data_IF_779401185546
#
_entry.id   IF_779401185546
#
_cell.length_a   1.000
_cell.length_b   1.000
_cell.length_c   1.000
_cell.angle_alpha   90.00
_cell.angle_beta   90.00
_cell.angle_gamma   90.00
#
_symmetry.space_group_name_H-M   'P 1'
#
loop_
_entity.id
_entity.type
_entity.pdbx_description
1 polymer ?
#
# COMPACT_ATOMS: atom_id res chain seq x y z
N UNK A 1 -39.66 -67.74 -43.17
CA UNK A 1 -40.10 -67.16 -41.99
C UNK A 1 -38.94 -66.77 -41.36
N UNK A 2 -38.42 -66.05 -41.29
CA UNK A 2 -37.53 -65.48 -39.90
C UNK A 2 -37.31 -63.76 -40.07
N UNK A 3 -37.27 -63.57 -38.61
CA UNK A 3 -37.55 -62.09 -38.41
C UNK A 3 -35.74 -61.79 -38.09
N UNK A 4 -35.06 -60.83 -38.78
CA UNK A 4 -34.10 -60.53 -38.14
C UNK A 4 -34.43 -59.04 -37.10
N UNK A 5 -33.50 -58.96 -36.21
CA UNK A 5 -33.53 -58.34 -35.40
C UNK A 5 -31.86 -57.37 -35.76
N UNK A 6 -32.36 -56.14 -35.90
CA UNK A 6 -31.08 -55.39 -36.12
C UNK A 6 -30.77 -54.45 -34.55
N UNK A 7 -29.52 -54.85 -33.88
CA UNK A 7 -29.15 -54.54 -32.90
C UNK A 7 -28.60 -53.28 -32.98
N UNK A 8 -29.17 -51.88 -32.71
CA UNK A 8 -29.11 -50.63 -32.36
C UNK A 8 -27.65 -50.23 -31.38
N UNK A 9 -26.75 -50.01 -31.98
CA UNK A 9 -25.39 -49.78 -30.59
C UNK A 9 -25.67 -48.06 -30.48
N UNK A 10 -26.13 -47.81 -29.61
CA UNK A 10 -26.19 -46.47 -28.86
C UNK A 10 -25.25 -46.17 -27.75
N UNK A 11 -23.90 -45.56 -28.56
CA UNK A 11 -23.17 -44.96 -28.09
C UNK A 11 -23.55 -43.58 -27.19
N UNK A 12 -23.40 -43.92 -25.71
CA UNK A 12 -23.65 -43.09 -25.29
C UNK A 12 -22.10 -42.38 -24.85
N UNK A 13 -21.87 -41.19 -25.29
CA UNK A 13 -20.87 -40.39 -24.66
C UNK A 13 -21.21 -39.31 -23.45
N UNK A 14 -20.24 -39.61 -22.94
CA UNK A 14 -20.60 -39.19 -21.06
C UNK A 14 -20.10 -37.71 -21.60
N UNK A 15 -21.25 -36.67 -21.53
CA UNK A 15 -20.56 -35.23 -21.06
C UNK A 15 -20.07 -35.21 -20.10
N UNK A 16 -18.96 -34.82 -20.39
CA UNK A 16 -18.23 -34.26 -18.78
C UNK A 16 -18.22 -33.18 -18.74
N UNK A 17 -19.52 -32.55 -18.13
CA UNK A 17 -19.60 -31.11 -17.20
C UNK A 17 -18.45 -30.81 -16.48
N UNK A 18 -17.29 -30.28 -17.28
CA UNK A 18 -16.45 -29.60 -16.41
C UNK A 18 -16.83 -28.47 -15.46
N UNK A 19 -17.76 -28.65 -14.61
CA UNK A 19 -17.52 -27.62 -13.58
C UNK A 19 -16.30 -26.74 -13.10
N UNK A 20 -16.23 -25.70 -14.62
CA UNK A 20 -15.40 -24.22 -14.05
C UNK A 20 -16.19 -24.18 -12.55
N UNK A 21 -15.60 -24.67 -11.30
CA UNK A 21 -15.62 -23.82 -9.98
C UNK A 21 -14.69 -23.08 -9.87
N UNK A 22 -15.58 -21.28 -10.12
CA UNK A 22 -14.29 -20.55 -9.94
C UNK A 22 -13.37 -20.54 -8.79
N UNK A 23 -12.42 -20.84 -8.94
CA UNK A 23 -11.73 -20.44 -7.97
C UNK A 23 -11.41 -19.48 -6.79
N UNK A 24 -12.77 -19.46 -5.53
CA UNK A 24 -12.56 -18.78 -4.97
C UNK A 24 -11.32 -18.06 -4.73
N UNK A 25 -10.76 -16.80 -5.20
CA UNK A 25 -9.85 -16.05 -4.47
C UNK A 25 -9.77 -16.38 -3.29
N UNK A 26 -9.30 -16.99 -2.38
CA UNK A 26 -8.97 -17.27 -0.86
C UNK A 26 -8.44 -15.94 -0.97
N UNK A 27 -9.44 -14.69 -0.35
CA UNK A 27 -9.18 -13.95 0.25
C UNK A 27 -7.77 -13.89 1.45
N UNK A 28 -7.13 -13.05 1.02
CA UNK A 28 -5.99 -12.69 1.98
C UNK A 28 -6.19 -13.19 3.22
N UNK A 29 -5.08 -14.09 3.85
CA UNK A 29 -5.79 -14.05 5.15
C UNK A 29 -5.65 -12.38 6.08
N UNK A 30 -6.63 -12.14 7.31
CA UNK A 30 -6.73 -11.15 7.68
C UNK A 30 -5.28 -10.91 8.52
N UNK A 31 -4.14 -9.96 8.07
CA UNK A 31 -3.00 -9.92 8.39
C UNK A 31 -3.20 -9.52 10.03
N UNK A 32 -2.82 -9.60 11.19
CA UNK A 32 -3.32 -9.40 12.48
C UNK A 32 -2.91 -8.23 12.54
N UNK A 33 -1.89 -7.41 12.03
CA UNK A 33 -0.74 -6.11 11.53
C UNK A 33 -2.08 -5.27 11.40
N UNK A 34 -2.86 -5.27 10.46
CA UNK A 34 -3.11 -4.11 9.27
C UNK A 34 -5.01 -3.76 10.52
N UNK A 35 -5.21 -4.99 11.39
CA UNK A 35 -6.34 -5.02 12.27
C UNK A 35 -5.68 -3.97 13.43
N UNK A 36 -4.49 -4.38 13.85
CA UNK A 36 -4.11 -3.71 15.50
C UNK A 36 -3.78 -2.58 14.64
N UNK A 37 -3.25 -2.09 13.97
CA UNK A 37 -2.61 -0.75 13.42
C UNK A 37 -4.33 0.45 13.36
N UNK A 38 -5.45 -0.39 12.77
CA UNK A 38 -6.78 0.00 12.69
C UNK A 38 -7.38 0.69 13.88
N UNK A 39 -7.08 -0.49 15.06
CA UNK A 39 -7.78 0.30 16.25
C UNK A 39 -6.86 0.65 17.04
N UNK A 40 -5.39 0.70 16.65
CA UNK A 40 -4.89 1.50 17.47
C UNK A 40 -5.38 2.79 16.95
N UNK A 41 -5.44 3.09 15.34
CA UNK A 41 -6.01 4.62 15.34
C UNK A 41 -7.33 5.14 15.70
N UNK A 42 -8.17 3.73 16.16
CA UNK A 42 -9.81 4.23 16.50
C UNK A 42 -9.71 4.64 17.90
N UNK A 43 -8.65 3.74 18.76
CA UNK A 43 -8.93 4.20 20.42
C UNK A 43 -7.83 5.87 20.58
N UNK A 44 -7.09 5.76 19.41
CA UNK A 44 -6.53 7.55 19.67
C UNK A 44 -7.14 8.58 18.98
N UNK A 45 -8.25 8.27 18.15
CA UNK A 45 -8.87 9.44 17.75
C UNK A 45 -10.47 9.52 18.38
N UNK A 46 -10.81 8.48 18.93
CA UNK A 46 -12.34 8.23 19.14
C UNK A 46 -12.54 8.35 21.02
N UNK A 47 -11.03 7.96 21.61
CA UNK A 47 -10.84 7.77 22.93
C UNK A 47 -11.34 9.41 23.47
N UNK A 48 -10.41 10.53 22.81
CA UNK A 48 -10.31 11.57 23.62
C UNK A 48 -11.61 12.47 23.65
N UNK A 49 -12.60 12.63 22.74
CA UNK A 49 -14.21 13.17 23.10
C UNK A 49 -14.98 12.55 24.02
N UNK A 50 -14.88 10.92 24.56
CA UNK A 50 -15.20 10.45 25.62
C UNK A 50 -15.43 10.64 26.86
N UNK A 51 -13.80 11.82 27.37
CA UNK A 51 -13.61 11.69 28.20
C UNK A 51 -13.23 13.38 28.49
N UNK A 52 -14.05 13.96 29.73
CA UNK A 52 -13.76 15.38 29.99
C UNK A 52 -13.77 15.63 31.78
N UNK A 53 -12.50 16.21 32.07
CA UNK A 53 -11.81 16.66 33.34
C UNK A 53 -11.91 15.03 34.16
N UNK A 54 -11.85 14.04 33.68
CA UNK A 54 -11.86 12.24 33.98
C UNK A 54 -12.90 11.94 34.09
N UNK A 55 -13.86 12.87 33.51
CA UNK A 55 -15.45 11.76 33.66
C UNK A 55 -15.99 11.50 32.09
N UNK A 56 -16.45 9.97 32.22
CA UNK A 56 -17.39 9.62 30.94
C UNK A 56 -18.22 10.51 30.41
N UNK A 57 -18.38 11.37 29.53
CA UNK A 57 -19.42 12.06 28.88
C UNK A 57 -19.55 11.18 27.93
N UNK A 58 -19.38 10.36 27.17
CA UNK A 58 -19.92 9.74 26.47
C UNK A 58 -19.88 7.87 26.35
N UNK A 59 -20.63 7.44 27.66
CA UNK A 59 -20.51 6.31 28.04
C UNK A 59 -20.90 5.12 26.98
N UNK A 60 -21.08 4.92 25.58
CA UNK A 60 -21.20 4.21 24.28
C UNK A 60 -20.04 4.14 23.91
N UNK A 61 -19.56 4.97 23.51
CA UNK A 61 -18.11 5.19 22.70
C UNK A 61 -16.87 4.66 23.64
N UNK A 62 -17.31 5.02 25.21
CA UNK A 62 -15.55 5.02 25.99
C UNK A 62 -15.72 3.17 26.12
N UNK A 63 -17.25 2.80 26.06
CA UNK A 63 -17.19 0.98 26.44
C UNK A 63 -16.82 0.53 25.21
N UNK A 64 -16.67 0.67 23.98
CA UNK A 64 -15.74 0.64 23.53
C UNK A 64 -14.81 0.58 23.34
N UNK A 65 -13.83 1.56 23.26
CA UNK A 65 -12.52 1.86 24.20
C UNK A 65 -11.94 0.82 24.66
N UNK A 66 -12.59 0.77 26.09
CA UNK A 66 -12.33 -0.58 26.78
C UNK A 66 -12.20 -1.92 26.22
N UNK A 67 -13.34 -2.27 25.33
CA UNK A 67 -13.22 -3.39 24.74
C UNK A 67 -12.02 -3.35 23.36
N UNK A 68 -11.65 -2.56 22.45
CA UNK A 68 -10.79 -2.37 21.72
C UNK A 68 -9.30 -1.80 21.93
N UNK A 69 -8.97 -1.73 23.21
CA UNK A 69 -7.98 -1.42 24.02
C UNK A 69 -7.68 -3.32 24.79
N UNK A 70 -8.38 -3.84 24.84
CA UNK A 70 -8.55 -5.57 25.20
C UNK A 70 -8.14 -6.25 24.23
N UNK A 71 -8.85 -5.72 23.12
CA UNK A 71 -8.27 -6.62 21.62
C UNK A 71 -7.09 -6.02 21.27
N UNK A 72 -6.87 -5.06 20.94
CA UNK A 72 -5.04 -4.52 20.95
C UNK A 72 -4.23 -5.41 21.47
N UNK A 73 -4.13 -5.54 22.56
CA UNK A 73 -3.17 -6.56 23.66
C UNK A 73 -3.77 -8.06 23.00
N UNK A 74 -4.96 -8.77 22.27
CA UNK A 74 -5.33 -10.22 22.23
C UNK A 74 -4.60 -10.23 20.56
N UNK A 75 -5.07 -9.03 19.92
CA UNK A 75 -4.00 -9.41 18.34
C UNK A 75 -2.25 -9.45 18.93
N UNK A 76 -1.93 -8.41 19.56
CA UNK A 76 -0.11 -8.41 19.55
C UNK A 76 0.18 -9.73 20.09
N UNK A 77 -1.02 -10.33 21.16
CA UNK A 77 -0.19 -11.67 21.03
C UNK A 77 -0.03 -12.69 20.38
N UNK A 78 -1.36 -12.57 19.15
CA UNK A 78 -1.26 -13.39 17.97
C UNK A 78 0.02 -13.02 16.69
N UNK A 79 0.44 -11.60 17.10
CA UNK A 79 1.83 -11.83 16.16
C UNK A 79 2.78 -12.69 15.98
N UNK A 80 3.90 -12.91 15.25
CA UNK A 80 5.27 -13.43 15.39
C UNK A 80 6.10 -13.47 16.67
N UNK A 81 6.15 -14.18 17.17
CA UNK A 81 7.27 -13.70 18.08
C UNK A 81 8.86 -13.50 17.25
N UNK A 82 9.19 -11.75 18.23
CA UNK A 82 10.39 -11.49 17.74
C UNK A 82 10.85 -10.52 18.98
N UNK A 83 12.04 -9.83 19.04
CA UNK A 83 12.74 -8.97 19.96
C UNK A 83 12.15 -7.75 20.15
N UNK A 84 11.70 -7.32 21.22
CA UNK A 84 10.54 -6.72 21.77
C UNK A 84 9.05 -6.40 21.31
N UNK A 85 8.58 -7.60 20.99
CA UNK A 85 7.34 -7.98 21.71
C UNK A 85 7.12 -7.55 22.46
N UNK A 86 7.66 -8.16 23.53
CA UNK A 86 7.00 -8.41 25.30
C UNK A 86 6.65 -6.11 25.50
N UNK A 87 7.87 -5.59 25.00
CA UNK A 87 7.74 -4.04 24.94
C UNK A 87 6.46 -3.73 24.73
N UNK A 88 6.21 -3.89 23.30
CA UNK A 88 4.55 -3.75 22.73
C UNK A 88 3.91 -3.93 23.21
N UNK A 89 3.58 -5.23 23.93
CA UNK A 89 2.65 -5.70 24.71
C UNK A 89 2.74 -5.07 26.41
N UNK A 90 3.81 -4.73 26.70
CA UNK A 90 3.41 -3.66 28.04
C UNK A 90 3.07 -2.34 27.55
N UNK A 91 3.60 -1.60 26.66
CA UNK A 91 3.02 0.24 26.36
C UNK A 91 1.34 -0.62 25.63
N UNK A 92 0.99 -1.19 25.01
CA UNK A 92 -0.58 -2.03 25.48
C UNK A 92 -1.11 -1.93 26.44
N UNK A 93 -0.40 -2.70 27.13
CA UNK A 93 -1.06 -2.89 28.97
C UNK A 93 -1.28 -1.50 29.17
N UNK A 94 -0.61 0.00 29.00
CA UNK A 94 -0.27 1.02 29.55
C UNK A 94 -1.51 1.78 28.77
N UNK A 95 -1.75 1.77 27.42
CA UNK A 95 -2.76 1.96 26.99
C UNK A 95 -3.84 1.36 27.83
N UNK A 96 -4.37 0.26 27.89
CA UNK A 96 -5.74 -0.57 28.69
C UNK A 96 -5.74 0.43 30.10
N UNK A 97 -4.61 0.08 30.94
CA UNK A 97 -4.66 0.69 31.92
C UNK A 97 -5.37 2.28 32.08
N UNK A 98 -4.55 3.11 31.23
CA UNK A 98 -5.15 4.86 31.24
C UNK A 98 -6.35 4.65 30.92
N UNK A 99 -6.84 4.13 29.54
CA UNK A 99 -8.39 4.10 29.25
C UNK A 99 -9.15 3.68 30.45
N UNK A 100 -8.76 2.32 31.42
CA UNK A 100 -9.62 2.14 32.85
C UNK A 100 -9.40 3.30 33.71
N UNK A 101 -8.57 3.96 33.91
CA UNK A 101 -8.40 4.97 34.86
C UNK A 101 -8.66 6.24 34.74
N UNK A 102 -9.47 6.42 33.05
CA UNK A 102 -9.79 7.91 32.50
C UNK A 102 -9.02 9.15 32.53
N UNK A 103 -7.52 8.59 32.01
CA UNK A 103 -6.64 9.74 31.64
C UNK A 103 -7.05 10.47 30.83
N UNK A 104 -6.58 11.49 30.42
CA UNK A 104 -6.92 12.74 29.28
C UNK A 104 -6.52 11.81 28.33
N UNK A 105 -7.42 12.15 27.44
CA UNK A 105 -7.54 11.85 26.04
C UNK A 105 -5.97 12.20 25.08
N UNK A 106 -5.78 13.59 25.36
CA UNK A 106 -4.19 13.54 24.79
C UNK A 106 -2.82 12.54 25.45
N UNK A 107 -3.55 11.78 26.02
CA UNK A 107 -2.52 11.03 26.64
C UNK A 107 -2.61 9.40 25.82
N UNK A 108 -3.96 9.22 25.77
CA UNK A 108 -4.20 8.31 24.65
C UNK A 108 -3.41 8.11 23.76
N UNK A 109 -4.05 9.56 22.77
CA UNK A 109 -3.54 9.47 21.36
C UNK A 109 -2.03 9.25 21.44
N UNK A 110 -1.09 9.83 22.34
CA UNK A 110 0.15 10.07 22.29
C UNK A 110 0.65 8.52 22.52
N UNK A 111 0.08 7.74 23.27
CA UNK A 111 0.30 5.84 23.49
C UNK A 111 0.10 5.43 22.41
N UNK A 112 -0.81 5.33 21.94
CA UNK A 112 -1.41 4.21 20.88
C UNK A 112 -0.92 4.82 19.71
N UNK A 113 -0.18 6.34 19.04
CA UNK A 113 0.93 6.51 18.40
C UNK A 113 2.31 6.08 17.81
N UNK A 114 2.52 6.09 19.49
CA UNK A 114 3.83 5.69 19.73
C UNK A 114 3.84 3.80 19.61
N UNK A 115 2.65 3.37 19.98
CA UNK A 115 2.51 1.60 19.84
C UNK A 115 2.55 1.92 18.37
N UNK A 116 1.80 2.42 17.52
CA UNK A 116 1.58 2.39 16.04
C UNK A 116 2.91 2.35 15.55
N UNK A 117 3.91 3.03 16.13
CA UNK A 117 5.44 3.92 15.05
C UNK A 117 6.17 2.36 15.45
N UNK A 118 6.52 1.94 16.81
CA UNK A 118 6.67 0.87 16.75
C UNK A 118 6.26 -0.26 16.66
N UNK A 119 5.12 -1.11 16.29
CA UNK A 119 4.56 -1.64 15.57
C UNK A 119 5.63 -1.74 14.22
N UNK A 120 4.69 -0.61 13.21
CA UNK A 120 5.74 -0.57 11.91
C UNK A 120 6.62 -0.93 11.71
N UNK A 121 8.04 -0.02 12.76
CA UNK A 121 9.55 -0.15 12.93
C UNK A 121 9.53 -1.78 13.22
N UNK A 122 8.79 -2.76 14.35
CA UNK A 122 9.77 -3.66 14.95
C UNK A 122 9.58 -4.97 13.95
N UNK A 123 8.04 -4.66 12.77
CA UNK A 123 7.08 -5.97 12.28
C UNK A 123 7.92 -5.55 10.55
N UNK A 124 8.43 -4.54 10.57
CA UNK A 124 8.87 -3.89 8.83
C UNK A 124 7.59 -3.68 7.46
N UNK A 125 6.39 -3.21 9.02
CA UNK A 125 5.08 -3.35 8.02
C UNK A 125 5.09 -2.19 7.07
N UNK A 126 4.60 -2.58 5.63
CA UNK A 126 4.30 -1.65 4.53
C UNK A 126 3.57 -0.71 4.49
N UNK A 127 3.53 0.32 5.09
CA UNK A 127 2.28 1.63 5.34
C UNK A 127 2.44 2.53 3.97
N UNK A 128 2.55 2.05 2.59
CA UNK A 128 2.63 2.49 1.65
C UNK A 128 2.48 2.08 0.33
N UNK A 129 2.28 2.45 -0.87
CA UNK A 129 2.00 1.76 -2.53
C UNK A 129 3.30 1.34 -2.57
N UNK A 130 4.13 0.29 -3.49
CA UNK A 130 5.01 0.49 -4.08
C UNK A 130 5.12 1.72 -5.33
N UNK A 131 4.09 2.52 -5.70
CA UNK A 131 4.05 3.60 -6.69
C UNK A 131 2.67 4.41 -6.76
N UNK A 132 2.98 5.17 -7.05
CA UNK A 132 1.78 6.30 -7.04
C UNK A 132 0.42 5.61 -7.93
N UNK A 133 -0.65 5.70 -7.11
CA UNK A 133 -1.33 5.17 -7.96
C UNK A 133 -2.00 5.68 -8.56
N UNK A 134 -3.06 5.49 -9.74
CA UNK A 134 -3.60 6.20 -10.64
C UNK A 134 -4.44 6.69 -9.94
N UNK A 135 -4.27 8.48 -10.17
CA UNK A 135 -5.63 9.26 -9.43
C UNK A 135 -7.14 8.95 -10.74
N UNK A 136 -6.74 8.64 -12.35
CA UNK A 136 -7.58 9.21 -13.23
C UNK A 136 -8.68 8.17 -12.60
N UNK A 137 -10.08 8.85 -12.98
CA UNK A 137 -11.57 8.02 -12.29
C UNK A 137 -11.57 8.22 -10.90
N UNK A 138 -10.60 8.16 -9.93
CA UNK A 138 -10.98 7.96 -8.76
C UNK A 138 -11.79 8.74 -8.38
N UNK A 139 -12.24 10.20 -8.57
CA UNK A 139 -13.55 10.65 -8.35
C UNK A 139 -15.13 9.83 -8.45
N UNK A 140 -15.07 9.64 -9.74
CA UNK A 140 -16.27 8.81 -10.36
C UNK A 140 -16.15 7.18 -9.38
N UNK A 141 -15.34 6.78 -8.88
CA UNK A 141 -14.85 5.76 -7.89
C UNK A 141 -15.33 6.00 -6.69
N UNK A 142 -14.97 7.12 -6.07
CA UNK A 142 -15.79 7.64 -4.18
C UNK A 142 -17.22 7.91 -4.90
N UNK A 143 -17.67 8.62 -6.24
CA UNK A 143 -19.29 8.51 -6.20
C UNK A 143 -20.07 7.39 -5.81
N UNK A 144 -19.88 6.58 -6.67
CA UNK A 144 -20.34 5.15 -7.00
C UNK A 144 -20.13 4.46 -5.56
N UNK A 145 -18.85 4.66 -4.87
CA UNK A 145 -19.31 3.34 -3.35
C UNK A 145 -19.20 4.30 -1.99
N UNK A 146 -19.34 6.00 -2.04
CA UNK A 146 -18.61 6.54 -0.70
C UNK A 146 -19.44 7.60 -0.36
N UNK A 147 -19.81 8.29 -2.11
CA UNK A 147 -20.96 9.83 -1.53
C UNK A 147 -22.25 9.14 -0.98
N UNK A 148 -22.81 8.38 -1.27
CA UNK A 148 -24.04 7.82 -0.58
C UNK A 148 -24.32 8.32 1.29
N UNK A 149 -23.23 8.11 1.47
CA UNK A 149 -22.76 7.94 3.13
C UNK A 149 -22.05 9.10 3.37
N UNK A 150 -20.64 9.39 2.85
CA UNK A 150 -19.70 10.48 2.83
C UNK A 150 -20.43 11.64 2.27
N UNK A 151 -20.92 11.66 1.49
CA UNK A 151 -21.54 13.13 0.39
C UNK A 151 -20.53 13.37 -0.69
N UNK A 152 -20.90 13.84 -1.68
CA UNK A 152 -20.49 14.24 -2.84
C UNK A 152 -18.59 14.91 -2.22
N UNK A 153 -18.92 15.60 -1.25
CA UNK A 153 -17.29 16.13 -0.70
C UNK A 153 -17.18 15.84 0.12
N UNK A 154 -17.33 15.07 0.87
CA UNK A 154 -16.78 13.95 1.76
C UNK A 154 -17.36 15.06 3.55
N UNK A 155 -17.86 15.46 3.60
CA UNK A 155 -18.76 15.85 4.62
C UNK A 155 -19.60 15.57 5.57
N UNK A 156 -19.71 14.12 4.81
CA UNK A 156 -20.36 12.94 5.78
C UNK A 156 -22.42 13.36 6.28
N UNK A 157 -22.20 13.96 4.79
CA UNK A 157 -23.72 14.43 4.71
C UNK A 157 -24.51 14.02 3.34
N UNK A 158 -24.27 12.86 3.16
CA UNK A 158 -24.59 11.79 1.93
C UNK A 158 -25.79 11.88 2.39
N UNK A 159 -26.94 11.28 1.44
CA UNK A 159 -28.15 11.43 1.80
C UNK A 159 -28.43 9.73 2.51
N UNK A 160 -27.94 8.96 2.85
CA UNK A 160 -27.86 7.70 3.45
C UNK A 160 -27.39 8.11 5.13
N UNK A 161 -26.67 9.09 5.02
CA UNK A 161 -26.14 9.39 6.75
C UNK A 161 -26.78 9.89 7.77
N UNK A 162 -28.59 9.81 7.18
CA UNK A 162 -29.14 10.67 8.28
C UNK A 162 -29.85 9.12 9.18
N UNK A 163 -29.59 9.57 10.20
CA UNK A 163 -29.84 8.56 10.91
C UNK A 163 -28.79 7.28 11.36
N UNK A 164 -27.61 7.22 10.56
CA UNK A 164 -27.09 6.36 10.86
C UNK A 164 -26.08 6.85 12.74
N UNK A 165 -25.41 5.96 13.02
CA UNK A 165 -24.92 6.11 14.45
C UNK A 165 -23.73 4.92 14.76
N UNK A 166 -22.95 5.18 14.60
CA UNK A 166 -22.21 6.87 14.88
C UNK A 166 -22.27 7.51 12.99
N UNK A 167 -22.30 8.89 13.47
CA UNK A 167 -22.58 8.99 11.94
C UNK A 167 -21.49 9.20 11.25
N UNK A 168 -21.63 8.91 9.39
CA UNK A 168 -20.13 8.80 9.07
C UNK A 168 -19.35 9.92 8.92
N UNK A 169 -17.72 9.95 9.09
CA UNK A 169 -16.91 10.71 9.30
C UNK A 169 -17.13 12.00 8.17
N UNK A 170 -16.50 13.39 8.70
CA UNK A 170 -16.25 14.20 7.71
C UNK A 170 -14.75 14.35 7.67
N UNK A 171 -14.30 14.65 6.27
CA UNK A 171 -13.04 14.50 5.40
C UNK A 171 -12.23 15.97 5.99
N UNK A 172 -12.93 17.04 6.21
CA UNK A 172 -12.89 17.99 6.37
C UNK A 172 -12.81 18.30 7.62
N UNK A 173 -12.68 17.59 8.93
CA UNK A 173 -12.78 17.94 10.13
C UNK A 173 -11.19 17.37 10.42
N UNK A 174 -10.11 18.61 10.29
CA UNK A 174 -8.71 19.02 10.43
C UNK A 174 -8.47 17.99 12.25
N UNK A 175 -9.30 18.40 13.06
CA UNK A 175 -9.29 17.75 14.38
C UNK A 175 -9.32 15.66 14.51
N UNK A 176 -9.60 15.38 13.77
CA UNK A 176 -9.69 13.86 13.26
C UNK A 176 -8.78 13.73 12.53
N UNK A 177 -8.25 14.57 11.25
CA UNK A 177 -7.28 13.85 10.75
C UNK A 177 -5.81 14.40 11.15
N UNK A 178 -5.55 15.24 11.82
CA UNK A 178 -4.34 16.00 12.54
C UNK A 178 -3.95 14.84 12.52
N UNK A 179 -4.10 13.02 13.39
CA UNK A 179 -3.42 12.26 14.16
C UNK A 179 -3.61 10.63 12.91
N UNK A 180 -3.84 11.17 11.68
CA UNK A 180 -3.97 10.14 10.54
C UNK A 180 -3.16 10.15 9.95
N UNK A 181 -3.02 9.13 9.57
CA UNK A 181 -2.00 8.75 7.91
C UNK A 181 -3.11 8.49 7.02
N UNK A 182 -2.71 8.56 5.70
CA UNK A 182 -2.89 7.86 4.55
C UNK A 182 -2.84 6.40 4.56
N UNK A 183 -2.34 5.71 5.13
CA UNK A 183 -2.22 4.11 5.45
C UNK A 183 -3.27 4.21 6.65
N UNK A 184 -4.04 5.03 7.49
CA UNK A 184 -5.17 4.44 8.08
C UNK A 184 -6.28 4.41 7.42
N UNK A 185 -6.56 5.71 6.57
CA UNK A 185 -7.59 5.62 5.77
C UNK A 185 -7.75 4.63 4.74
N UNK A 186 -6.70 4.25 4.22
CA UNK A 186 -6.33 3.40 3.82
C UNK A 186 -6.34 1.50 3.97
N UNK A 187 -6.58 1.62 5.78
CA UNK A 187 -6.83 0.46 6.43
C UNK A 187 -8.44 0.38 6.74
N UNK A 188 -9.02 2.35 7.01
CA UNK A 188 -10.58 1.75 6.87
C UNK A 188 -10.97 1.33 6.00
N UNK A 189 -10.73 1.73 4.83
CA UNK A 189 -11.49 1.63 3.61
C UNK A 189 -11.08 -0.03 3.47
N UNK A 190 -10.23 -0.41 3.21
CA UNK A 190 -10.24 -1.98 2.84
C UNK A 190 -10.93 -3.17 3.85
N UNK A 191 -10.82 -2.65 5.74
CA UNK A 191 -11.10 -3.49 6.72
C UNK A 191 -12.66 -2.88 7.27
N UNK A 192 -13.28 -1.49 6.64
CA UNK A 192 -14.49 -1.48 7.16
C UNK A 192 -14.18 -1.24 8.65
N UNK A 193 -15.38 -0.60 9.29
CA UNK A 193 -15.26 -0.23 10.21
C UNK A 193 -16.27 -1.25 11.07
N UNK A 194 -16.24 -2.42 12.02
CA UNK A 194 -16.83 -3.07 13.10
C UNK A 194 -17.92 -2.10 13.52
N UNK A 195 -19.32 -3.24 13.67
CA UNK A 195 -20.63 -2.44 14.54
C UNK A 195 -21.26 -1.43 13.83
N UNK A 196 -20.32 -0.63 12.43
CA UNK A 196 -21.01 0.54 11.92
C UNK A 196 -21.49 0.22 10.65
N UNK A 197 -22.40 0.85 9.56
CA UNK A 197 -22.69 0.75 8.25
C UNK A 197 -21.49 0.98 7.34
N UNK A 198 -20.44 1.15 7.76
CA UNK A 198 -18.97 1.21 7.12
C UNK A 198 -18.77 -0.21 6.93
N UNK A 199 -19.40 -0.46 5.80
CA UNK A 199 -18.64 -2.43 4.81
C UNK A 199 -17.12 -2.19 4.38
N UNK A 200 -16.40 -3.04 4.93
CA UNK A 200 -15.12 -3.37 4.43
C UNK A 200 -15.50 -3.32 2.60
N UNK A 201 -14.32 -2.55 1.84
CA UNK A 201 -14.16 -2.38 0.43
C UNK A 201 -12.63 -3.24 0.08
N UNK A 202 -12.50 -4.31 0.44
CA UNK A 202 -11.43 -5.52 -0.07
C UNK A 202 -11.64 -6.13 -1.20
N UNK A 203 -12.95 -6.02 -1.95
CA UNK A 203 -13.28 -6.18 -2.94
C UNK A 203 -13.04 -5.35 -4.07
N UNK A 204 -12.45 -4.26 -3.75
CA UNK A 204 -12.04 -3.16 -4.77
C UNK A 204 -9.87 -3.53 -4.79
N UNK A 205 -9.53 -3.11 -5.98
CA UNK A 205 -8.19 -3.43 -5.98
C UNK A 205 -7.15 -2.48 -5.11
N UNK A 206 -5.77 -3.06 -4.84
CA UNK A 206 -4.58 -2.46 -3.83
C UNK A 206 -4.91 -1.10 -4.19
N UNK A 207 -4.51 -0.91 -5.70
CA UNK A 207 -4.40 0.70 -6.33
C UNK A 207 -5.99 1.68 -6.25
N UNK A 208 -7.00 0.91 -6.37
CA UNK A 208 -7.72 1.84 -6.48
C UNK A 208 -8.49 2.15 -4.74
N UNK A 209 -7.77 0.92 -3.84
CA UNK A 209 -8.48 1.63 -2.50
C UNK A 209 -7.37 2.77 -1.93
N UNK A 210 -5.63 2.65 -2.39
CA UNK A 210 -5.03 3.54 -2.35
C UNK A 210 -5.08 5.17 -2.54
N UNK A 211 -5.75 5.18 -4.27
CA UNK A 211 -6.09 5.97 -4.85
C UNK A 211 -7.33 6.88 -3.99
N UNK A 212 -8.19 6.09 -3.76
CA UNK A 212 -9.25 6.52 -2.47
C UNK A 212 -8.71 7.45 -1.28
N UNK A 213 -7.65 6.70 -0.74
CA UNK A 213 -6.45 6.99 0.64
C UNK A 213 -6.51 8.22 -0.16
N UNK A 214 -5.68 8.36 -0.32
CA UNK A 214 -4.85 9.86 -1.49
C UNK A 214 -5.59 10.37 -1.14
N UNK A 215 -6.56 10.31 -2.16
CA UNK A 215 -7.63 11.64 -1.76
C UNK A 215 -8.30 12.60 -0.93
N UNK A 216 -9.18 11.01 -0.43
CA UNK A 216 -9.43 12.18 0.80
C UNK A 216 -8.25 12.31 2.14
N UNK A 217 -7.11 12.16 1.67
CA UNK A 217 -6.03 12.67 2.52
C UNK A 217 -5.64 14.03 1.87
N UNK A 218 -6.43 14.37 1.36
CA UNK A 218 -6.27 16.35 1.32
C UNK A 218 -7.59 17.00 1.26
N UNK A 219 -8.13 16.44 1.62
CA UNK A 219 -9.68 17.37 2.33
C UNK A 219 -9.67 17.79 3.73
N UNK A 220 -8.69 17.56 4.25
CA UNK A 220 -8.50 18.34 5.54
C UNK A 220 -7.96 19.71 5.27
N UNK A 221 -7.20 20.14 4.10
CA UNK A 221 -5.96 20.88 4.25
C UNK A 221 -6.57 22.26 3.05
N UNK A 222 -6.02 23.35 3.83
CA UNK A 222 -6.24 24.79 2.59
C UNK A 222 -5.45 24.64 1.75
N UNK A 223 -5.92 25.84 1.00
CA UNK A 223 -4.94 26.06 0.15
C UNK A 223 -3.63 27.20 0.13
N UNK A 224 -3.75 27.34 1.22
CA UNK A 224 -2.63 28.48 2.24
C UNK A 224 -2.13 27.48 3.09
N UNK A 225 -2.46 26.80 3.66
CA UNK A 225 -1.45 25.21 3.81
C UNK A 225 -0.54 24.78 2.82
N UNK A 226 -1.52 24.31 1.68
CA UNK A 226 -0.52 23.43 0.52
C UNK A 226 0.36 24.93 0.35
N UNK A 227 0.05 26.01 0.30
CA UNK A 227 1.03 27.32 -0.60
C UNK A 227 2.11 27.26 0.26
N UNK A 228 2.04 27.27 1.47
CA UNK A 228 2.84 27.30 2.79
C UNK A 228 4.08 26.45 2.68
N UNK A 229 3.79 24.86 2.76
CA UNK A 229 4.21 23.85 2.39
C UNK A 229 5.35 23.65 1.22
N UNK A 230 4.48 24.74 0.23
CA UNK A 230 5.62 24.26 -1.14
C UNK A 230 6.67 25.21 -0.97
N UNK A 231 6.30 26.57 -0.56
CA UNK A 231 7.86 26.86 0.63
C UNK A 231 8.66 26.32 1.41
N UNK A 232 8.17 25.95 2.36
CA UNK A 232 9.20 24.95 2.98
C UNK A 232 9.79 23.96 2.70
N UNK A 233 9.08 23.37 1.86
CA UNK A 233 9.22 22.28 0.98
C UNK A 233 10.65 22.17 0.28
N UNK A 234 10.35 23.66 -1.03
CA UNK A 234 11.52 24.18 -1.58
C UNK A 234 12.66 24.83 -0.75
N UNK A 235 12.32 25.28 0.33
CA UNK A 235 13.50 25.61 0.92
C UNK A 235 14.52 24.39 2.01
N UNK A 236 13.86 22.78 1.94
CA UNK A 236 14.63 21.42 2.30
C UNK A 236 14.07 21.10 3.63
N UNK A 237 13.03 21.86 4.08
CA UNK A 237 12.45 21.64 5.41
C UNK A 237 11.40 20.03 5.27
N UNK A 238 12.66 19.15 6.04
CA UNK A 238 11.75 18.08 6.43
C UNK A 238 11.97 16.83 4.90
N UNK A 239 13.05 17.47 3.99
CA UNK A 239 13.41 16.57 3.27
C UNK A 239 14.20 15.17 3.14
N UNK A 240 14.69 15.21 4.52
CA UNK A 240 15.26 13.47 5.02
C UNK A 240 14.41 12.66 5.78
N UNK A 241 12.91 13.52 5.69
CA UNK A 241 12.02 12.71 6.16
C UNK A 241 10.58 12.04 4.94
N UNK A 242 10.96 12.93 4.03
CA UNK A 242 9.98 12.19 2.83
C UNK A 242 10.96 11.68 1.42
N UNK A 243 11.50 10.68 1.90
CA UNK A 243 12.49 10.19 0.67
C UNK A 243 11.77 9.21 -0.12
N UNK A 244 10.52 8.41 0.18
CA UNK A 244 9.90 7.57 -0.49
C UNK A 244 8.52 7.36 0.11
N UNK A 245 7.48 6.46 -0.95
CA UNK A 245 5.91 6.66 -0.43
C UNK A 245 5.92 6.04 0.70
N UNK A 246 6.01 5.37 1.24
CA UNK A 246 5.60 4.86 3.21
C UNK A 246 5.64 6.04 3.61
N UNK A 247 6.73 6.93 4.10
CA UNK A 247 7.14 8.57 4.44
C UNK A 247 5.92 8.95 4.31
N UNK A 248 5.38 9.04 3.02
CA UNK A 248 4.30 10.11 2.94
C UNK A 248 3.15 9.39 3.14
N UNK A 249 2.87 8.13 2.92
CA UNK A 249 1.73 7.55 3.41
C UNK A 249 1.51 7.06 4.87
N UNK A 250 2.41 6.50 5.59
CA UNK A 250 2.51 6.47 6.95
C UNK A 250 2.31 7.48 8.12
N UNK A 251 2.90 8.82 7.39
CA UNK A 251 2.65 9.79 8.13
C UNK A 251 1.47 10.84 8.68
N UNK A 252 1.40 10.93 9.82
CA UNK A 252 0.35 12.21 10.18
C UNK A 252 0.81 13.20 10.41
N UNK A 253 -0.31 14.19 10.09
CA UNK A 253 0.11 15.70 10.70
C UNK A 253 0.88 16.32 11.79
N UNK A 254 0.32 15.41 13.13
CA UNK A 254 1.22 15.68 14.30
C UNK A 254 2.80 15.02 14.24
N UNK A 255 2.66 13.83 13.38
CA UNK A 255 4.60 13.73 13.54
C UNK A 255 5.02 14.33 12.52
N UNK A 256 4.57 14.52 11.31
CA UNK A 256 5.43 15.82 10.41
C UNK A 256 5.58 17.52 11.52
N UNK A 257 4.89 17.91 12.53
CA UNK A 257 5.12 19.04 13.51
C UNK A 257 5.99 18.59 14.20
N UNK A 258 6.19 17.13 14.96
CA UNK A 258 6.86 16.68 16.05
C UNK A 258 8.06 16.66 15.02
N UNK A 259 8.53 15.94 13.82
CA UNK A 259 9.41 16.22 13.26
C UNK A 259 10.33 17.70 12.62
N UNK A 260 9.50 18.73 12.66
CA UNK A 260 9.90 20.08 12.88
C UNK A 260 10.55 20.43 13.60
N UNK A 261 10.16 19.90 14.83
CA UNK A 261 10.13 20.28 16.09
C UNK A 261 11.47 19.64 16.83
N UNK A 262 11.81 18.11 16.62
CA UNK A 262 13.38 17.26 16.61
C UNK A 262 14.40 18.07 15.91
N UNK A 263 14.09 18.75 14.41
CA UNK A 263 14.42 19.35 13.71
C UNK A 263 15.49 20.88 14.06
N UNK A 264 14.62 21.19 15.26
CA UNK A 264 14.52 22.54 15.55
C UNK A 264 13.86 23.81 15.02
N UNK A 265 13.16 23.49 14.15
CA UNK A 265 12.33 23.93 13.29
C UNK A 265 11.00 24.03 13.98
N UNK A 266 11.25 24.57 15.32
CA UNK A 266 9.77 24.94 16.05
C UNK A 266 9.21 25.71 16.04
N UNK A 267 9.64 26.71 15.13
CA UNK A 267 8.13 27.59 14.10
C UNK A 267 7.70 27.54 13.03
N UNK A 268 8.30 26.27 12.63
CA UNK A 268 7.10 25.63 11.35
C UNK A 268 6.80 24.76 11.75
N UNK A 269 5.43 24.72 10.75
CA UNK A 269 4.50 24.05 10.96
C UNK A 269 4.55 22.66 9.53
N UNK A 270 5.21 21.83 10.51
CA UNK A 270 5.96 20.33 9.40
C UNK A 270 4.46 19.50 8.61
N UNK A 271 3.34 19.81 9.07
CA UNK A 271 2.56 19.66 8.77
C UNK A 271 1.87 20.19 7.46
N UNK A 272 2.50 21.46 7.50
CA UNK A 272 1.84 22.40 6.20
C UNK A 272 3.12 21.96 4.94
N UNK A 273 4.40 21.29 5.56
CA UNK A 273 4.93 20.35 4.00
C UNK A 273 4.40 19.14 3.88
N UNK A 274 4.00 18.29 4.50
CA UNK A 274 2.67 17.30 4.62
C UNK A 274 1.56 17.20 4.01
N UNK A 275 0.71 18.67 4.03
CA UNK A 275 -0.55 19.12 3.16
C UNK A 275 -0.12 19.22 1.85
N UNK A 276 1.70 19.60 1.36
CA UNK A 276 1.54 20.16 -0.01
C UNK A 276 2.54 18.38 -0.41
N UNK A 277 2.52 17.95 0.22
CA UNK A 277 3.36 16.25 -0.66
C UNK A 277 2.25 15.19 -0.26
N UNK A 278 1.32 15.57 -0.22
CA UNK A 278 -0.46 14.86 -0.16
C UNK A 278 -0.77 15.22 -1.43
N UNK A 279 -0.40 16.59 -1.47
CA UNK A 279 -1.28 17.16 -2.73
C UNK A 279 -0.58 17.27 -4.18
N UNK A 280 0.74 16.81 -3.62
CA UNK A 280 1.59 17.02 -4.62
C UNK A 280 2.86 15.82 -4.87
N UNK A 281 1.94 14.56 -4.48
CA UNK A 281 3.16 13.36 -4.31
C UNK A 281 4.21 13.14 -5.04
N UNK A 282 3.93 13.46 -6.85
CA UNK A 282 4.69 13.60 -7.64
C UNK A 282 6.36 14.51 -7.35
N UNK A 283 6.20 15.50 -6.38
CA UNK A 283 7.65 16.09 -5.56
C UNK A 283 8.04 14.93 -4.74
N UNK A 284 8.03 13.88 -4.34
CA UNK A 284 8.50 12.69 -3.63
C UNK A 284 9.35 12.58 -4.61
N UNK A 285 10.97 12.44 -5.25
CA UNK A 285 11.86 12.11 -5.81
C UNK A 285 11.83 10.95 -5.27
N UNK A 286 10.27 9.71 -5.86
CA UNK A 286 10.65 8.41 -5.73
C UNK A 286 12.33 7.79 -6.45
N UNK A 287 12.95 8.39 -6.09
CA UNK A 287 14.37 7.91 -6.91
C UNK A 287 14.13 6.64 -7.35
N UNK A 288 14.82 6.38 -8.32
CA UNK A 288 14.94 4.95 -8.41
C UNK A 288 16.27 4.07 -7.64
N UNK A 289 17.18 5.44 -7.14
CA UNK A 289 17.69 5.07 -5.65
C UNK A 289 17.54 4.21 -4.66
N UNK A 290 16.23 5.22 -4.24
CA UNK A 290 15.57 4.32 -3.26
C UNK A 290 15.30 2.99 -3.48
N UNK A 291 14.69 3.09 -4.88
CA UNK A 291 14.37 1.46 -5.23
C UNK A 291 15.50 0.42 -5.14
N UNK A 292 16.31 0.96 -5.68
CA UNK A 292 17.79 -0.43 -5.82
C UNK A 292 18.73 -0.26 -3.97
N UNK A 293 18.36 0.91 -3.44
CA UNK A 293 18.64 1.00 -1.51
C UNK A 293 17.79 -0.64 -0.84
N UNK A 294 16.47 -0.03 -1.21
CA UNK A 294 15.81 -1.73 -0.76
C UNK A 294 16.22 -2.44 -1.18
N UNK A 295 16.54 -2.63 -2.54
CA UNK A 295 16.77 -4.34 -3.33
C UNK A 295 18.01 -4.60 -2.46
N UNK A 296 19.40 -3.83 -2.33
CA UNK A 296 19.99 -3.84 -1.18
C UNK A 296 20.14 -4.47 -0.01
N UNK A 297 18.99 -3.54 0.84
CA UNK A 297 19.02 -4.15 2.13
C UNK A 297 18.31 -5.34 2.05
N UNK A 298 17.26 -5.50 1.68
CA UNK A 298 16.55 -6.92 0.69
C UNK A 298 17.33 -8.44 0.95
N UNK A 299 18.45 -7.98 -0.05
CA UNK A 299 19.64 -8.85 -0.05
C UNK A 299 20.30 -9.19 1.29
N UNK A 300 20.60 -8.60 1.75
CA UNK A 300 21.67 -8.57 3.22
C UNK A 300 20.63 -9.28 4.01
N UNK A 301 19.23 -8.83 4.19
CA UNK A 301 18.51 -9.54 5.23
C UNK A 301 18.00 -10.81 4.80
N UNK A 302 18.12 -11.46 3.71
CA UNK A 302 17.64 -12.67 2.76
C UNK A 302 19.15 -13.40 3.51
N UNK A 303 20.44 -12.76 3.43
CA UNK A 303 21.47 -13.78 3.73
C UNK A 303 21.03 -13.92 5.39
N UNK A 304 21.06 -12.83 6.40
CA UNK A 304 21.09 -13.24 7.86
C UNK A 304 20.21 -14.46 8.23
N UNK A 305 18.91 -14.48 7.38
CA UNK A 305 17.71 -15.34 7.59
C UNK A 305 18.31 -16.83 7.38
N UNK A 306 19.38 -16.79 6.15
CA UNK A 306 19.74 -18.04 5.38
C UNK A 306 20.78 -18.43 6.18
N UNK A 307 21.62 -17.35 7.04
CA UNK A 307 22.57 -17.88 8.05
C UNK A 307 22.20 -18.46 9.13
N UNK A 308 20.70 -18.24 9.78
CA UNK A 308 19.76 -18.51 10.86
C UNK A 308 19.25 -19.47 10.19
N UNK A 309 19.40 -20.23 8.80
CA UNK A 309 18.98 -21.64 8.62
C UNK A 309 17.35 -21.26 8.30
N UNK A 310 16.92 -20.34 8.44
CA UNK A 310 15.69 -20.39 7.95
C UNK A 310 15.53 -20.05 5.91
N UNK A 311 15.49 -20.53 5.68
CA UNK A 311 15.55 -21.05 4.05
C UNK A 311 14.15 -20.21 3.17
N UNK A 312 13.34 -20.78 4.05
CA UNK A 312 11.81 -19.52 3.86
C UNK A 312 11.70 -18.11 3.73
N UNK A 313 12.58 -17.94 4.86
CA UNK A 313 12.22 -16.47 5.02
C UNK A 313 13.23 -15.60 4.17
N UNK A 314 14.37 -16.35 4.06
CA UNK A 314 15.52 -16.00 2.61
C UNK A 314 14.92 -16.27 2.16
N UNK A 315 14.01 -16.98 1.24
CA UNK A 315 13.29 -16.92 -0.39
C UNK A 315 12.81 -15.81 -0.22
N UNK A 316 11.89 -15.59 0.85
CA UNK A 316 10.86 -14.52 0.94
C UNK A 316 11.62 -12.99 0.82
N UNK A 317 12.72 -12.67 1.42
CA UNK A 317 13.23 -11.71 1.42
C UNK A 317 14.01 -11.48 0.01
N UNK A 318 14.53 -12.41 -0.38
CA UNK A 318 15.06 -12.34 -1.48
C UNK A 318 13.90 -12.04 -2.67
N UNK A 319 12.83 -12.67 -2.77
CA UNK A 319 11.64 -11.94 -3.55
C UNK A 319 11.43 -10.63 -3.71
N UNK A 320 11.41 -10.61 -2.29
CA UNK A 320 11.13 -8.43 -1.80
C UNK A 320 12.40 -7.95 -2.65
N UNK A 321 13.80 -8.19 -2.28
CA UNK A 321 14.70 -7.26 -3.05
C UNK A 321 14.44 -7.48 -4.25
N UNK A 322 13.98 -8.33 -5.52
CA UNK A 322 13.46 -7.96 -6.64
C UNK A 322 12.11 -7.39 -6.94
N UNK A 323 11.15 -7.61 -6.62
CA UNK A 323 9.39 -7.02 -6.32
C UNK A 323 9.60 -5.78 -5.76
N UNK A 324 9.74 -5.43 -4.72
CA UNK A 324 10.02 -4.15 -3.99
C UNK A 324 11.15 -3.40 -3.85
N UNK A 325 12.18 -3.60 -4.70
CA UNK A 325 13.32 -3.01 -5.05
C UNK A 325 13.12 -3.10 -6.96
N UNK A 326 14.37 -4.47 -7.05
CA UNK A 326 14.45 -4.03 -8.38
C UNK A 326 13.73 -3.78 -9.62
N UNK A 327 13.14 -3.95 -9.38
CA UNK A 327 11.19 -3.82 -10.44
C UNK A 327 11.13 -2.63 -10.32
N UNK A 328 11.46 -1.94 -9.35
CA UNK A 328 10.69 -0.03 -9.49
C UNK A 328 11.86 0.52 -10.38
N UNK A 329 12.90 0.51 -10.31
CA UNK A 329 14.36 0.93 -11.30
C UNK A 329 14.20 0.05 -12.79
N UNK A 330 13.63 -0.88 -12.83
CA UNK A 330 14.34 -1.45 -13.88
C UNK A 330 13.27 -0.10 -15.35
N UNK A 331 12.51 -0.02 -15.52
CA UNK A 331 11.86 0.80 -16.48
C UNK A 331 12.75 2.12 -16.78
N UNK A 332 13.94 2.24 -15.94
CA UNK A 332 14.25 3.63 -16.17
C UNK A 332 15.66 2.76 -16.58
N UNK A 333 15.98 2.00 -15.84
CA UNK A 333 17.43 0.95 -16.56
C UNK A 333 17.67 0.90 -17.38
N UNK A 334 16.42 -0.03 -18.10
CA UNK A 334 16.13 -0.51 -19.14
C UNK A 334 16.25 0.70 -20.41
N UNK A 335 15.62 1.96 -20.12
CA UNK A 335 16.13 3.20 -21.31
C UNK A 335 17.43 3.49 -21.50
N UNK A 336 18.30 3.24 -20.16
CA UNK A 336 19.67 3.87 -20.58
C UNK A 336 21.08 2.78 -20.63
N UNK A 337 20.79 1.85 -19.55
CA UNK A 337 21.55 0.38 -19.98
C UNK A 337 21.02 -0.77 -20.08
N UNK A 338 20.17 -1.36 -21.01
CA UNK A 338 19.61 -2.52 -21.23
C UNK A 338 20.57 -3.90 -20.53
N UNK A 339 22.09 -3.52 -20.87
CA UNK A 339 22.87 -4.41 -21.04
C UNK A 339 23.06 -4.98 -19.16
N UNK A 340 22.96 -3.83 -18.41
CA UNK A 340 22.98 -3.73 -16.81
C UNK A 340 21.99 -4.34 -16.37
N UNK A 341 20.72 -3.91 -17.04
CA UNK A 341 19.68 -4.77 -16.23
C UNK A 341 19.42 -5.99 -16.55
N UNK A 342 19.70 -6.50 -17.87
CA UNK A 342 19.83 -8.21 -17.85
C UNK A 342 20.61 -9.09 -17.14
N UNK A 343 21.80 -8.02 -16.77
CA UNK A 343 22.76 -8.91 -15.76
C UNK A 343 22.60 -8.80 -13.86
N UNK A 344 21.36 -7.51 -13.44
CA UNK A 344 21.22 -8.02 -12.23
C UNK A 344 19.86 -8.69 -12.65
N UNK A 345 18.81 -8.95 -13.71
CA UNK A 345 17.94 -9.78 -13.21
C UNK A 345 18.29 -11.36 -13.35
N UNK A 346 19.31 -11.48 -14.56
CA UNK A 346 20.25 -12.65 -14.19
C UNK A 346 20.70 -13.22 -12.77
N UNK A 347 21.20 -12.26 -12.15
CA UNK A 347 22.19 -12.33 -11.00
C UNK A 347 21.13 -12.58 -9.58
N UNK A 348 19.94 -11.84 -9.85
CA UNK A 348 18.67 -11.88 -8.83
C UNK A 348 18.20 -13.05 -9.07
N UNK A 349 17.73 -14.19 -10.61
CA UNK A 349 17.69 -14.80 -10.54
C UNK A 349 18.21 -16.24 -9.70
N UNK A 350 19.43 -16.31 -9.99
CA UNK A 350 20.28 -17.05 -9.57
C UNK A 350 20.23 -17.07 -8.00
N UNK A 351 20.19 -15.78 -7.14
CA UNK A 351 20.71 -15.42 -5.89
C UNK A 351 19.17 -16.10 -5.16
N UNK A 352 17.84 -16.01 -5.64
CA UNK A 352 16.82 -16.63 -5.30
C UNK A 352 16.81 -18.48 -5.60
N UNK A 353 17.48 -18.62 -6.84
CA UNK A 353 17.55 -19.90 -6.68
C UNK A 353 18.39 -20.68 -5.83
N UNK A 354 19.46 -20.03 -5.01
CA UNK A 354 20.75 -20.01 -4.10
C UNK A 354 19.99 -20.49 -3.16
N UNK A 355 18.78 -19.46 -2.48
CA UNK A 355 18.48 -19.65 -1.17
C UNK A 355 17.46 -20.95 -0.52
N UNK A 356 17.37 -21.40 -1.81
CA UNK A 356 16.60 -22.73 -1.46
C UNK A 356 17.68 -24.19 -1.17
N UNK A 357 18.84 -24.34 -1.86
CA UNK A 357 19.73 -25.15 -2.00
C UNK A 357 21.00 -24.90 -1.74
N UNK A 358 21.61 -23.73 -2.12
CA UNK A 358 22.85 -23.52 -1.82
C UNK A 358 23.42 -23.09 -0.44
N UNK A 359 24.84 -23.18 -0.35
CA UNK A 359 25.74 -22.36 0.43
C UNK A 359 25.27 -20.92 1.17
N UNK A 360 25.25 -20.65 2.08
CA UNK A 360 25.91 -19.26 2.79
C UNK A 360 26.69 -18.51 2.18
N UNK A 361 27.61 -19.20 1.77
CA UNK A 361 29.09 -18.65 1.21
C UNK A 361 28.50 -17.81 -0.09
N UNK A 362 27.71 -19.14 -1.12
CA UNK A 362 26.96 -18.60 -2.39
C UNK A 362 26.55 -17.72 -2.43
N UNK A 363 25.49 -17.86 -1.25
CA UNK A 363 24.76 -16.49 -1.36
C UNK A 363 25.50 -15.33 -1.18
N UNK A 364 26.29 -15.38 -0.07
CA UNK A 364 26.90 -14.09 0.24
C UNK A 364 27.66 -13.50 -1.11
N UNK A 365 28.82 -14.69 -2.05
CA UNK A 365 29.39 -14.21 -3.52
C UNK A 365 28.53 -13.72 -4.61
N UNK A 366 26.92 -14.02 -4.45
CA UNK A 366 26.14 -13.40 -5.30
C UNK A 366 25.36 -12.38 -4.84
N UNK A 367 25.76 -12.22 -3.85
CA UNK A 367 25.09 -10.86 -3.15
C UNK A 367 26.07 -9.87 -3.05
N UNK A 368 27.48 -9.96 -3.27
CA UNK A 368 28.31 -9.19 -3.47
C UNK A 368 28.27 -7.82 -4.84
N UNK A 369 27.95 -9.78 -5.98
CA UNK A 369 27.98 -9.18 -7.25
C UNK A 369 26.98 -8.27 -7.45
N UNK A 370 25.72 -8.51 -6.88
CA UNK A 370 24.11 -8.12 -6.95
C UNK A 370 24.66 -6.13 -6.17
N UNK A 371 25.21 -6.26 -5.12
CA UNK A 371 25.47 -4.61 -4.58
C UNK A 371 26.30 -4.14 -5.32
N UNK A 372 27.33 -4.55 -6.21
CA UNK A 372 28.31 -4.11 -7.44
C UNK A 372 26.98 -3.53 -8.67
N UNK A 373 26.13 -4.48 -8.76
CA UNK A 373 26.00 -4.06 -9.90
C UNK A 373 24.70 -3.13 -9.60
N UNK A 374 24.07 -3.16 -8.63
CA UNK A 374 22.79 -2.57 -8.54
C UNK A 374 23.43 -0.95 -8.20
N UNK A 375 25.03 -0.86 -7.76
CA UNK A 375 25.73 0.41 -7.47
C UNK A 375 26.00 1.33 -8.68
N UNK A 376 26.07 -0.11 -9.36
CA UNK A 376 26.69 0.77 -11.29
C UNK A 376 25.19 1.13 -11.54
N UNK A 377 24.42 0.55 -11.66
CA UNK A 377 22.76 1.26 -11.61
C UNK A 377 22.29 2.40 -10.80
N UNK A 378 22.70 2.44 -10.04
CA UNK A 378 22.22 4.15 -9.33
C UNK A 378 23.74 5.08 -9.47
N UNK A 379 24.72 4.51 -10.10
CA UNK A 379 25.66 5.75 -10.93
C UNK A 379 25.28 6.29 -12.76
N UNK A 380 24.68 4.90 -13.25
CA UNK A 380 24.19 5.12 -14.42
C UNK A 380 23.09 5.93 -14.38
N UNK A 381 22.26 5.87 -13.63
CA UNK A 381 21.02 6.36 -13.11
C UNK A 381 21.12 8.23 -13.23
N UNK A 382 21.88 8.39 -12.33
CA UNK A 382 22.63 9.39 -11.82
C UNK A 382 23.37 10.38 -12.91
N UNK A 383 24.21 9.66 -13.49
CA UNK A 383 24.91 10.58 -14.37
C UNK A 383 23.87 11.06 -15.98
N UNK A 384 22.75 10.27 -16.21
CA UNK A 384 21.89 10.23 -17.21
C UNK A 384 21.27 11.37 -16.93
N UNK A 385 20.98 12.21 -15.76
CA UNK A 385 19.98 12.99 -15.47
C UNK A 385 18.99 13.38 -16.48
N UNK A 386 18.27 12.38 -16.69
CA UNK A 386 17.06 12.17 -17.42
C UNK A 386 16.09 12.98 -16.77
N UNK A 387 15.82 14.09 -17.36
CA UNK A 387 14.14 14.99 -16.70
C UNK A 387 13.58 14.09 -17.23
N UNK A 388 12.00 14.36 -16.23
CA UNK A 388 10.90 13.63 -16.16
C UNK A 388 10.47 13.64 -18.28
N UNK A 389 10.59 14.59 -18.74
CA UNK A 389 10.57 14.69 -20.10
C UNK A 389 11.52 13.81 -21.21
N UNK A 390 12.24 12.91 -20.51
CA UNK A 390 13.11 12.27 -21.41
C UNK A 390 12.65 10.72 -20.99
N UNK A 391 12.05 10.41 -19.78
CA UNK A 391 11.53 9.16 -19.12
C UNK A 391 10.10 9.28 -19.99
N UNK A 392 9.35 10.55 -20.13
CA UNK A 392 7.85 10.58 -20.92
C UNK A 392 8.10 9.94 -22.43
N UNK A 393 9.03 10.92 -22.98
CA UNK A 393 9.10 10.51 -24.38
C UNK A 393 9.72 9.06 -24.80
N UNK A 394 10.64 8.62 -23.77
CA UNK A 394 11.07 6.77 -24.34
C UNK A 394 9.64 6.16 -24.21
N UNK A 395 8.86 6.48 -23.14
CA UNK A 395 7.40 5.56 -22.70
C UNK A 395 6.89 5.87 -23.84
N UNK A 396 6.45 6.99 -24.49
CA UNK A 396 5.69 7.08 -25.57
C UNK A 396 6.31 6.44 -26.68
N UNK A 397 7.40 6.58 -26.93
CA UNK A 397 7.96 6.08 -28.20
C UNK A 397 7.82 4.80 -27.95
N UNK A 398 7.75 3.99 -27.17
CA UNK A 398 7.53 2.56 -26.89
C UNK A 398 5.64 2.01 -27.09
N UNK A 399 4.61 2.73 -26.82
CA UNK A 399 3.58 2.58 -26.97
C UNK A 399 3.35 2.94 -28.23
N UNK A 400 3.87 4.10 -28.96
CA UNK A 400 3.72 4.68 -30.24
C UNK A 400 4.13 3.39 -31.71
N UNK A 401 5.21 2.61 -30.65
CA UNK A 401 5.81 1.52 -31.45
C UNK A 401 4.88 0.31 -31.74
N UNK A 402 4.00 -0.21 -30.71
CA UNK A 402 3.26 -0.93 -30.32
C UNK A 402 1.71 -0.81 -30.50
N UNK A 403 1.40 0.51 -30.55
CA UNK A 403 0.23 0.81 -31.35
C UNK A 403 0.07 0.64 -32.85
N UNK A 404 1.44 0.93 -33.76
CA UNK A 404 1.80 0.92 -34.73
C UNK A 404 1.93 -0.55 -35.44
N UNK A 405 2.52 -1.47 -34.54
CA UNK A 405 2.53 -2.96 -34.36
C UNK A 405 0.42 -3.88 -34.63
N UNK A 406 0.07 -2.82 -33.42
CA UNK A 406 -1.37 -3.60 -33.61
C UNK A 406 -2.17 -2.91 -35.03
N UNK A 407 -2.21 -1.53 -35.30
CA UNK A 407 -2.67 -1.20 -36.15
C UNK A 407 -2.29 -1.94 -37.77
N UNK A 408 -1.14 -2.35 -37.99
CA UNK A 408 -0.50 -2.98 -39.05
C UNK A 408 -1.44 -4.43 -39.00
N UNK A 409 -1.38 -5.38 -38.06
CA UNK A 409 -2.02 -6.77 -37.61
C UNK A 409 -2.99 -6.58 -37.70
N UNK A 410 -4.32 -5.32 -37.46
CA UNK A 410 -5.14 -5.92 -37.62
C UNK A 410 -5.19 -5.26 -39.61
N UNK A 411 -4.69 -4.43 -39.94
CA UNK A 411 -4.74 -3.96 -41.24
C UNK A 411 -4.37 -5.20 -42.73
N UNK A 412 -3.33 -5.89 -41.54
CA UNK A 412 -3.07 -7.55 -42.50
C UNK A 412 -4.09 -8.15 -42.23
N UNK A 413 -5.21 -8.54 -40.85
CA UNK A 413 -6.28 -9.14 -40.97
C UNK A 413 -7.33 -9.22 -41.59
N UNK A 414 -7.68 -7.72 -41.65
CA UNK A 414 -8.73 -6.63 -42.68
C UNK A 414 -8.54 -7.51 -44.12
N UNK A 415 -7.43 -7.04 -45.01
CA UNK A 415 -6.59 -7.17 -46.07
C UNK A 415 -6.78 -8.94 -46.62
N UNK A 416 -6.49 -9.65 -45.52
CA UNK A 416 -6.71 -11.32 -45.63
C UNK A 416 -8.47 -11.26 -46.07
N UNK A 417 -9.23 -10.52 -44.85
CA UNK A 417 -10.84 -11.17 -44.81
C UNK A 417 -11.34 -10.69 -46.16
N UNK A 418 -11.19 -9.18 -46.68
CA UNK A 418 -11.24 -8.68 -47.88
C UNK A 418 -10.97 -9.66 -48.75
N UNK A 419 -9.74 -9.89 -48.96
CA UNK A 419 -9.30 -11.15 -50.08
C UNK A 419 -9.96 -12.52 -50.06
N UNK A 420 -10.22 -12.82 -48.87
CA UNK A 420 -11.47 -14.18 -48.49
C UNK A 420 -12.71 -14.48 -49.18
N UNK A 421 -13.34 -12.81 -49.55
CA UNK A 421 -14.61 -12.65 -50.10
C UNK A 421 -16.00 -13.62 -49.29
N UNK A 422 -16.87 -13.10 -48.94
CA UNK A 422 -17.63 -14.01 -48.46
C UNK A 422 -18.04 -15.14 -48.91
N UNK A 423 -17.83 -16.01 -47.75
CA UNK A 423 -18.13 -17.42 -48.13
C UNK A 423 -19.88 -17.54 -48.44
N UNK A 424 -20.36 -17.89 -49.72
CA UNK A 424 -21.48 -18.54 -49.89
C UNK A 424 -22.08 -19.05 -49.62
N UNK A 425 -22.84 -19.28 -48.95
CA UNK A 425 -23.71 -20.72 -48.34
C UNK A 425 -24.72 -20.70 -49.33
N UNK A 426 -24.54 -21.53 -50.37
CA UNK A 426 -25.79 -22.15 -51.34
C UNK A 426 -26.00 -23.33 -50.78
N UNK A 427 -27.37 -22.95 -50.54
CA UNK A 427 -28.51 -24.47 -50.09
C UNK A 427 -28.67 -25.27 -51.11
#
# INVERSE_FOLDING_TARGET
MSKSNLLRLLIAAPLLLMFCWPAASQSTTDDPSQRLLQMLDYVGVDYPPTIENGQVVDPVEYAEMEEFSGEIINLLQKMPEREGKQVLLANAAEIQAGIAERVGGEKISRLTQALKEALISNYSIIVGPKQLPNMAGVQALYESHCASCHGIMGYGDGPLAKGMEPPPGDFHDMSRQYTRSIYDLYNTITLGVPETPMASFAHLSDEQRWALAMMLGRYSVSDEQVTRGKTLWQQGVLRNHFNELPNLTGTSYAMADEWAQIDGLASVKGSAVLAYLRNHPEELEISDHAALDTSIAMLATSVEYAREGDRKAAHSAALSAYLDGFELAEPSLVVVDKQLKLAIEKEMINFRETTRHGSVEQLEAIQDRLVELLNEAKQTLNTTGMSSGAAFLGSFIILLREGVEAILVLAAIMAALIKTGPVSYTH
#
